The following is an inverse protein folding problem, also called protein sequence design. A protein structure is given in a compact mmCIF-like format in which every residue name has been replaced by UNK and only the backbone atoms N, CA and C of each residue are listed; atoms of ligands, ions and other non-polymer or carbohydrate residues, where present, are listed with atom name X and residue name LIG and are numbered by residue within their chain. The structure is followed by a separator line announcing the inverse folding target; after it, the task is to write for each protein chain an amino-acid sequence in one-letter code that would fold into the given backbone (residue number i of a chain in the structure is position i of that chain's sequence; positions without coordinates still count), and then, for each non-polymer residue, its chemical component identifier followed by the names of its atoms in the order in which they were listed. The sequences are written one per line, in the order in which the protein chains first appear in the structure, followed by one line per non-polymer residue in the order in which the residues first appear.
data_IF_367143926055
#
_entry.id   IF_367143926055
#
_cell.length_a   1.000
_cell.length_b   1.000
_cell.length_c   1.000
_cell.angle_alpha   90.00
_cell.angle_beta   90.00
_cell.angle_gamma   90.00
#
_symmetry.space_group_name_H-M   'P 1'
#
loop_
_entity.id
_entity.type
_entity.pdbx_description
1 polymer ?
#
# COMPACT_ATOMS: atom_id res chain seq x y z
N UNK A 1 -18.83 47.01 -58.47
CA UNK A 1 -19.60 46.62 -57.00
C UNK A 1 -18.98 44.99 -56.72
N UNK A 2 -17.64 45.10 -55.75
CA UNK A 2 -17.14 44.27 -55.57
C UNK A 2 -17.55 43.26 -54.31
N UNK A 3 -18.79 42.07 -54.16
CA UNK A 3 -18.63 41.35 -53.38
C UNK A 3 -17.84 40.41 -52.45
N UNK A 4 -17.49 41.07 -51.53
CA UNK A 4 -16.80 40.19 -50.45
C UNK A 4 -16.96 39.43 -49.70
N UNK A 5 -16.36 38.50 -50.48
CA UNK A 5 -16.16 37.18 -49.80
C UNK A 5 -16.49 36.96 -48.52
N UNK A 6 -17.24 36.64 -47.56
CA UNK A 6 -17.12 36.35 -46.46
C UNK A 6 -16.17 35.11 -45.97
N UNK A 7 -15.44 35.19 -45.21
CA UNK A 7 -14.08 34.10 -44.82
C UNK A 7 -15.52 32.62 -44.14
N UNK A 8 -15.12 31.44 -44.78
CA UNK A 8 -15.61 30.53 -44.35
C UNK A 8 -15.17 30.16 -42.81
N UNK A 9 -16.21 29.96 -42.09
CA UNK A 9 -16.65 29.77 -40.55
C UNK A 9 -16.34 28.40 -40.39
N UNK A 10 -16.27 27.01 -41.53
CA UNK A 10 -16.14 25.85 -41.17
C UNK A 10 -14.61 25.60 -41.03
N UNK A 11 -13.83 26.52 -40.86
CA UNK A 11 -12.18 25.76 -41.31
C UNK A 11 -11.77 26.14 -39.71
N UNK A 12 -12.26 27.15 -38.66
CA UNK A 12 -12.53 27.31 -37.44
C UNK A 12 -13.19 26.03 -36.34
N UNK A 13 -13.79 25.64 -36.65
CA UNK A 13 -15.19 24.68 -35.97
C UNK A 13 -14.33 23.37 -35.92
N UNK A 14 -13.58 23.06 -37.51
CA UNK A 14 -11.74 21.62 -36.97
C UNK A 14 -11.17 21.66 -36.09
N UNK A 15 -10.69 22.86 -36.22
CA UNK A 15 -9.15 23.47 -35.30
C UNK A 15 -10.04 23.26 -33.77
N UNK A 16 -10.96 23.83 -33.17
CA UNK A 16 -11.85 23.99 -31.89
C UNK A 16 -12.00 21.85 -31.57
N UNK A 17 -12.73 21.35 -32.47
CA UNK A 17 -12.85 19.82 -32.56
C UNK A 17 -11.48 19.10 -31.72
N UNK A 18 -10.39 19.45 -32.51
CA UNK A 18 -9.41 18.76 -32.69
C UNK A 18 -8.45 19.01 -31.16
N UNK A 19 -8.47 20.81 -30.96
CA UNK A 19 -7.96 21.03 -29.59
C UNK A 19 -8.73 20.68 -28.35
N UNK A 20 -10.34 20.32 -28.63
CA UNK A 20 -11.35 19.82 -27.65
C UNK A 20 -10.67 18.17 -27.10
N UNK A 21 -10.38 17.67 -28.62
CA UNK A 21 -10.23 16.22 -28.17
C UNK A 21 -8.98 15.69 -27.54
N UNK A 22 -7.91 16.74 -27.73
CA UNK A 22 -6.65 16.63 -27.21
C UNK A 22 -6.72 16.82 -25.33
N UNK A 23 -7.65 18.16 -25.39
CA UNK A 23 -7.50 18.70 -23.93
C UNK A 23 -8.34 17.84 -22.95
N UNK A 24 -9.69 17.52 -23.41
CA UNK A 24 -10.80 16.70 -22.62
C UNK A 24 -10.21 15.34 -21.86
N UNK A 25 -9.49 14.80 -22.63
CA UNK A 25 -8.46 13.78 -21.94
C UNK A 25 -7.60 13.78 -21.04
N UNK A 26 -6.70 15.05 -20.97
CA UNK A 26 -6.05 15.55 -20.17
C UNK A 26 -6.28 16.12 -19.05
N UNK A 27 -7.26 16.88 -19.33
CA UNK A 27 -8.00 17.39 -17.97
C UNK A 27 -8.99 16.42 -17.10
N UNK A 28 -9.75 15.36 -17.88
CA UNK A 28 -10.16 14.21 -16.95
C UNK A 28 -8.85 13.50 -16.11
N UNK A 29 -8.16 13.76 -16.87
CA UNK A 29 -6.89 12.61 -16.01
C UNK A 29 -6.25 13.68 -14.97
N UNK A 30 -5.97 14.87 -15.29
CA UNK A 30 -5.63 15.55 -13.93
C UNK A 30 -6.70 15.74 -12.78
N UNK A 31 -7.85 15.79 -12.79
CA UNK A 31 -8.79 15.68 -11.83
C UNK A 31 -8.80 14.24 -11.16
N UNK A 32 -9.20 13.24 -12.11
CA UNK A 32 -9.43 11.81 -11.59
C UNK A 32 -7.98 11.33 -11.10
N UNK A 33 -6.88 11.67 -11.68
CA UNK A 33 -5.39 11.80 -11.22
C UNK A 33 -5.22 12.22 -9.53
N UNK A 34 -6.06 13.73 -9.55
CA UNK A 34 -5.87 13.96 -7.97
C UNK A 34 -6.40 13.65 -7.31
N UNK A 35 -7.90 13.39 -7.47
CA UNK A 35 -8.79 12.42 -6.34
C UNK A 35 -7.96 11.37 -6.00
N UNK A 36 -7.11 10.59 -6.91
CA UNK A 36 -6.45 9.09 -6.41
C UNK A 36 -5.17 9.57 -5.55
N UNK A 37 -4.60 10.90 -5.59
CA UNK A 37 -3.90 11.24 -4.67
C UNK A 37 -3.86 11.43 -3.56
N UNK A 38 -4.88 12.71 -3.43
CA UNK A 38 -5.89 12.78 -1.73
C UNK A 38 -6.57 11.21 -1.59
N UNK A 39 -6.94 10.03 -2.11
CA UNK A 39 -7.27 9.42 -1.48
C UNK A 39 -5.83 8.35 -0.70
N UNK A 40 -5.18 8.46 -2.02
CA UNK A 40 -3.44 8.06 -1.78
C UNK A 40 -2.63 8.62 -0.38
N UNK A 41 -3.32 9.79 0.01
CA UNK A 41 -2.30 10.63 1.36
C UNK A 41 -3.21 10.25 2.06
N UNK A 42 -4.52 10.29 2.20
CA UNK A 42 -5.47 9.62 3.49
C UNK A 42 -4.93 8.49 3.69
N UNK A 43 -4.63 7.64 3.10
CA UNK A 43 -4.64 6.01 3.24
C UNK A 43 -3.03 5.79 4.11
N UNK A 44 -2.05 6.61 3.16
CA UNK A 44 -0.99 6.63 3.99
C UNK A 44 -0.98 7.25 5.57
N UNK A 45 -1.43 8.15 5.92
CA UNK A 45 -1.51 8.59 7.19
C UNK A 45 -2.28 7.88 7.80
N UNK A 46 -3.68 7.08 7.14
CA UNK A 46 -3.93 5.98 8.19
C UNK A 46 -3.63 4.58 8.20
N UNK A 47 -2.48 4.45 7.20
CA UNK A 47 -1.15 2.73 7.34
C UNK A 47 -0.18 3.36 8.52
N UNK A 48 0.09 4.84 8.65
CA UNK A 48 0.57 5.17 10.24
C UNK A 48 -0.15 4.79 11.28
N UNK A 49 -1.41 5.61 11.34
CA UNK A 49 -1.89 5.17 12.46
C UNK A 49 -2.42 3.58 12.90
N UNK A 50 -2.36 2.52 11.53
CA UNK A 50 -2.97 1.10 11.63
C UNK A 50 -1.54 0.78 12.43
N UNK A 51 -0.13 1.15 12.21
CA UNK A 51 0.72 0.08 12.26
C UNK A 51 1.13 0.51 14.17
N UNK A 52 1.11 1.91 14.43
CA UNK A 52 0.99 2.52 15.89
C UNK A 52 -0.37 1.85 16.42
N UNK A 53 -1.54 1.43 16.12
CA UNK A 53 -2.52 0.48 16.71
C UNK A 53 -2.03 -1.00 16.77
N UNK A 54 -1.52 -1.72 16.05
CA UNK A 54 -1.15 -2.59 16.08
C UNK A 54 0.22 -3.01 17.08
N UNK A 55 1.20 -2.14 16.93
CA UNK A 55 2.00 -2.46 17.78
C UNK A 55 1.24 -1.65 19.47
N UNK A 56 0.58 -0.82 19.43
CA UNK A 56 0.37 -0.74 20.81
C UNK A 56 -0.72 -2.36 21.27
N UNK A 57 -1.43 -2.79 20.19
CA UNK A 57 -1.96 -3.65 21.01
C UNK A 57 -1.32 -5.03 21.21
N UNK A 58 0.20 -5.31 20.02
CA UNK A 58 1.02 -6.19 20.11
C UNK A 58 1.64 -5.91 21.72
N UNK A 59 1.86 -4.34 22.20
CA UNK A 59 2.52 -3.82 23.28
C UNK A 59 1.71 -4.81 24.54
N UNK A 60 0.68 -4.58 24.66
CA UNK A 60 -0.07 -5.25 25.91
C UNK A 60 -0.62 -6.97 25.44
N UNK A 61 -0.60 -7.29 24.60
CA UNK A 61 -0.94 -8.68 24.15
C UNK A 61 0.40 -9.88 23.80
N UNK A 62 1.36 -9.22 24.37
CA UNK A 62 2.71 -10.30 24.39
C UNK A 62 3.43 -10.41 22.87
N UNK A 63 2.90 -9.50 21.96
CA UNK A 63 3.11 -9.48 20.70
C UNK A 63 2.98 -10.20 19.36
N UNK A 64 1.19 -10.91 20.30
CA UNK A 64 0.13 -11.65 19.22
C UNK A 64 0.17 -11.14 18.05
N UNK A 65 0.52 -11.72 16.55
CA UNK A 65 0.27 -11.43 15.66
C UNK A 65 -1.37 -11.32 14.79
N UNK A 66 -1.84 -12.06 15.45
CA UNK A 66 -3.38 -12.12 14.98
C UNK A 66 -4.16 -10.71 15.72
N UNK A 67 -3.98 -10.18 17.33
CA UNK A 67 -4.46 -8.87 17.42
C UNK A 67 -3.57 -7.93 16.92
N UNK A 68 -2.32 -8.18 16.89
CA UNK A 68 -1.72 -6.94 15.81
C UNK A 68 -2.62 -6.25 14.62
N UNK A 69 -2.77 -7.60 13.75
CA UNK A 69 -2.88 -7.20 12.53
C UNK A 69 -4.74 -7.15 12.59
N UNK A 70 -5.48 -7.75 13.23
CA UNK A 70 -6.88 -7.08 13.53
C UNK A 70 -7.05 -5.84 13.67
N UNK A 71 -6.33 -5.52 14.92
CA UNK A 71 -6.05 -3.89 14.87
C UNK A 71 -5.46 -2.87 13.87
N UNK A 72 -4.79 -3.31 12.96
CA UNK A 72 -3.82 -2.82 11.79
C UNK A 72 -5.46 -2.65 11.10
N UNK A 73 -5.97 -3.78 10.62
CA UNK A 73 -6.98 -3.99 9.85
C UNK A 73 -8.29 -3.12 10.29
N UNK A 74 -8.41 -2.81 11.65
CA UNK A 74 -10.08 -2.00 12.00
C UNK A 74 -9.44 -0.68 12.11
N UNK A 75 -8.53 -0.75 11.89
CA UNK A 75 -7.39 1.16 11.15
C UNK A 75 -8.06 1.53 10.34
N UNK A 76 -7.50 0.39 9.46
CA UNK A 76 -7.47 0.60 7.33
C UNK A 76 -8.83 0.44 7.18
N UNK A 77 -10.05 -0.19 7.78
CA UNK A 77 -11.35 -0.39 7.17
C UNK A 77 -11.89 0.85 6.16
N UNK A 78 -11.44 1.81 6.79
CA UNK A 78 -11.93 3.38 6.17
C UNK A 78 -11.70 3.67 5.18
N UNK A 79 -10.52 3.27 4.56
CA UNK A 79 -9.84 3.73 2.92
C UNK A 79 -10.55 2.48 2.13
N UNK A 80 -11.48 1.36 2.42
CA UNK A 80 -11.56 0.12 1.68
C UNK A 80 -12.87 -0.46 1.79
N UNK A 81 -13.50 -0.03 2.76
CA UNK A 81 -14.80 -0.70 3.38
C UNK A 81 -15.99 0.74 3.68
N UNK A 82 -17.14 0.04 3.94
CA UNK A 82 -17.96 1.41 4.30
C UNK A 82 -18.20 1.28 6.00
N UNK A 83 -17.68 2.26 6.39
CA UNK A 83 -17.64 2.44 8.29
C UNK A 83 -18.67 3.58 8.36
N UNK A 84 -19.51 3.96 7.97
CA UNK A 84 -20.21 5.14 8.23
C UNK A 84 -21.47 4.88 9.32
N UNK A 85 -21.56 3.69 9.77
CA UNK A 85 -22.30 3.22 11.21
C UNK A 85 -21.31 2.28 11.98
N UNK A 86 -21.84 2.22 13.30
CA UNK A 86 -21.43 0.80 14.02
C UNK A 86 -21.46 -0.63 13.34
N UNK A 87 -22.48 -1.03 13.15
CA UNK A 87 -23.22 -1.59 11.97
C UNK A 87 -22.70 -2.38 10.61
N UNK A 88 -21.71 -0.94 10.21
CA UNK A 88 -21.23 -1.07 8.78
C UNK A 88 -20.16 -1.52 9.20
N UNK A 89 -19.29 -1.09 10.21
CA UNK A 89 -18.05 -0.85 10.89
C UNK A 89 -18.28 -2.80 11.38
N UNK A 90 -18.94 -3.19 11.99
CA UNK A 90 -18.72 -4.29 12.68
C UNK A 90 -18.97 -5.93 11.70
N UNK A 91 -20.20 -5.36 10.46
CA UNK A 91 -19.74 -6.32 9.29
C UNK A 91 -18.67 -5.98 8.16
N UNK A 92 -17.87 -4.89 7.74
CA UNK A 92 -16.62 -4.48 7.34
C UNK A 92 -15.85 -5.45 7.67
N UNK A 93 -15.61 -5.06 9.17
CA UNK A 93 -14.24 -6.06 9.95
C UNK A 93 -14.65 -7.83 9.79
N UNK A 94 -16.09 -8.23 10.28
CA UNK A 94 -15.94 -9.40 9.99
C UNK A 94 -15.75 -9.87 8.75
N UNK A 95 -16.19 -9.38 7.56
CA UNK A 95 -15.60 -9.84 6.43
C UNK A 95 -14.41 -9.79 6.46
N UNK A 96 -13.62 -9.44 6.60
CA UNK A 96 -12.12 -8.46 6.39
C UNK A 96 -11.25 -9.09 7.80
N UNK A 97 -11.50 -9.68 8.63
CA UNK A 97 -10.52 -9.59 9.68
C UNK A 97 -9.71 -11.36 9.57
N UNK A 98 -9.77 -11.89 8.39
CA UNK A 98 -8.81 -13.00 7.92
C UNK A 98 -7.50 -12.23 7.51
N UNK A 99 -7.82 -11.09 7.63
CA UNK A 99 -6.68 -10.22 6.49
C UNK A 99 -6.77 -10.29 4.98
N UNK A 100 -7.78 -10.50 4.20
CA UNK A 100 -8.08 -10.65 2.80
C UNK A 100 -9.52 -10.11 1.93
N UNK A 101 -9.06 -9.52 1.06
CA UNK A 101 -10.15 -8.84 0.09
C UNK A 101 -10.56 -9.67 -0.08
N UNK A 102 -12.25 -9.66 0.14
CA UNK A 102 -13.12 -10.40 -0.44
C UNK A 102 -13.74 -9.83 -1.52
N UNK A 103 -13.41 -9.25 -2.44
CA UNK A 103 -13.87 -8.46 -3.44
C UNK A 103 -13.85 -8.92 -4.89
N UNK A 104 -14.53 -8.52 -6.23
CA UNK A 104 -14.36 -9.29 -7.46
C UNK A 104 -13.58 -8.62 -7.97
N UNK A 105 -12.60 -6.65 -7.45
CA UNK A 105 -11.43 -5.80 -8.26
C UNK A 105 -10.27 -6.18 -7.39
N UNK A 106 -10.44 -6.73 -5.94
CA UNK A 106 -9.20 -6.99 -5.38
C UNK A 106 -9.51 -8.12 -4.59
N UNK A 107 -8.16 -9.17 -4.68
CA UNK A 107 -8.08 -10.44 -3.98
C UNK A 107 -6.39 -10.26 -2.78
N UNK A 108 -7.10 -11.11 -2.60
CA UNK A 108 -5.13 -11.51 -1.45
C UNK A 108 -5.57 -10.41 -0.28
N UNK A 109 -4.13 -10.52 0.35
CA UNK A 109 -4.09 -9.98 1.76
C UNK A 109 -4.16 -8.01 1.92
N UNK A 110 -4.51 -8.24 2.70
CA UNK A 110 -4.66 -6.76 3.01
C UNK A 110 -3.65 -6.16 3.52
N UNK A 111 -2.67 -6.28 4.49
CA UNK A 111 -1.60 -6.20 4.88
C UNK A 111 -0.68 -7.15 4.74
N UNK A 112 0.40 -6.67 5.01
CA UNK A 112 2.07 -7.33 5.65
C UNK A 112 2.56 -7.05 6.84
N UNK A 113 2.39 -7.95 7.64
CA UNK A 113 2.75 -7.10 9.31
C UNK A 113 4.28 -7.74 9.79
N UNK A 114 5.28 -7.32 9.45
CA UNK A 114 6.37 -7.82 9.94
C UNK A 114 6.74 -7.41 12.01
N UNK A 115 7.08 -7.89 12.22
CA UNK A 115 7.69 -7.27 13.83
C UNK A 115 9.55 -7.31 13.83
N UNK A 116 9.80 -6.27 13.71
CA UNK A 116 11.72 -6.14 13.09
C UNK A 116 11.88 -6.55 14.61
N UNK A 117 11.76 -6.26 15.86
CA UNK A 117 12.29 -6.30 17.54
C UNK A 117 10.84 -6.64 18.04
N UNK A 118 11.06 -7.30 19.06
CA UNK A 118 12.31 -8.38 19.66
C UNK A 118 12.59 -9.66 18.58
N UNK A 119 13.27 -10.10 18.31
CA UNK A 119 14.28 -11.65 17.54
C UNK A 119 13.92 -12.50 18.81
N UNK A 120 13.24 -13.32 18.13
CA UNK A 120 13.12 -14.65 18.71
C UNK A 120 14.25 -15.04 19.81
N UNK A 121 15.08 -15.02 19.40
CA UNK A 121 16.43 -15.58 20.19
C UNK A 121 16.61 -14.25 21.42
N UNK A 122 16.35 -13.25 21.33
CA UNK A 122 16.60 -12.05 22.41
C UNK A 122 15.55 -12.75 23.51
N UNK A 123 14.35 -12.48 23.19
CA UNK A 123 13.15 -13.05 24.22
C UNK A 123 13.72 -14.14 25.46
N UNK A 124 13.71 -14.02 26.46
CA UNK A 124 14.20 -14.95 27.81
C UNK A 124 12.96 -16.08 27.47
N UNK A 125 14.15 -17.04 27.57
CA UNK A 125 13.03 -18.56 28.75
C UNK A 125 11.94 -18.44 29.68
N UNK A 126 12.81 -17.71 30.39
CA UNK A 126 12.26 -17.49 31.90
C UNK A 126 11.28 -16.37 32.24
N UNK A 127 10.49 -16.94 33.02
CA UNK A 127 9.12 -16.05 33.01
C UNK A 127 9.13 -14.95 33.26
N UNK A 128 7.84 -14.21 33.67
CA UNK A 128 7.59 -12.63 33.72
C UNK A 128 7.99 -11.82 35.00
N UNK A 129 8.62 -12.36 36.02
CA UNK A 129 9.01 -11.47 37.43
C UNK A 129 9.71 -10.23 37.34
N UNK A 130 10.61 -10.03 36.38
CA UNK A 130 11.46 -8.91 36.47
C UNK A 130 11.37 -8.41 35.07
N UNK A 131 10.49 -8.14 34.24
CA UNK A 131 9.81 -7.92 32.86
C UNK A 131 10.28 -6.27 33.64
N UNK A 132 9.84 -5.47 34.45
CA UNK A 132 10.17 -4.22 34.61
C UNK A 132 11.27 -3.71 34.86
N UNK A 133 12.86 -4.95 35.67
CA UNK A 133 13.48 -4.45 36.43
C UNK A 133 14.21 -3.78 35.10
N UNK A 134 14.83 -2.74 35.71
CA UNK A 134 15.89 -1.65 34.95
C UNK A 134 17.17 -2.34 34.74
N UNK A 135 17.76 -3.13 35.98
CA UNK A 135 18.82 -3.50 35.91
C UNK A 135 19.05 -4.62 35.18
N UNK A 136 17.83 -5.72 34.88
CA UNK A 136 17.66 -6.78 33.97
C UNK A 136 18.06 -6.37 32.58
N UNK A 137 18.06 -5.19 32.27
CA UNK A 137 18.51 -4.74 31.04
C UNK A 137 19.51 -4.15 29.94
N UNK A 138 20.68 -4.39 31.31
CA UNK A 138 22.10 -3.20 30.30
C UNK A 138 22.09 -3.26 29.15
N UNK A 139 21.96 -4.67 28.69
CA UNK A 139 22.43 -5.09 27.22
C UNK A 139 21.38 -5.95 26.23
N UNK A 140 20.14 -5.71 26.94
CA UNK A 140 18.33 -6.37 26.44
C UNK A 140 17.64 -5.20 26.01
N UNK A 141 17.77 -3.93 26.41
CA UNK A 141 17.18 -2.79 25.85
C UNK A 141 16.05 -3.05 24.74
N UNK A 142 16.25 -3.87 23.94
CA UNK A 142 15.98 -4.09 22.28
C UNK A 142 14.54 -5.10 22.65
N UNK A 143 14.45 -5.42 23.61
CA UNK A 143 13.72 -6.96 23.92
C UNK A 143 12.54 -6.08 24.66
N UNK A 144 12.76 -4.60 25.04
CA UNK A 144 11.53 -4.17 25.78
C UNK A 144 10.59 -3.25 24.37
N UNK A 145 11.14 -3.14 23.67
CA UNK A 145 10.65 -2.25 22.45
C UNK A 145 10.16 -3.58 21.51
N UNK A 146 9.08 -3.41 20.99
CA UNK A 146 8.18 -3.78 19.85
C UNK A 146 7.96 -2.70 18.76
N UNK A 147 9.13 -3.24 17.86
CA UNK A 147 9.05 -2.89 16.59
C UNK A 147 8.39 -3.46 15.22
N UNK A 148 7.43 -2.90 14.41
CA UNK A 148 6.62 -3.55 14.21
C UNK A 148 6.86 -2.42 12.23
N UNK A 149 7.10 -3.20 10.90
CA UNK A 149 6.67 -2.64 9.84
C UNK A 149 5.41 -3.08 9.46
N UNK A 150 4.68 -2.05 8.68
CA UNK A 150 3.83 -2.80 8.23
C UNK A 150 3.27 -2.25 6.28
N UNK A 151 2.56 -3.44 5.84
CA UNK A 151 2.44 -2.95 4.50
C UNK A 151 0.95 -3.10 4.25
N UNK A 152 0.24 -1.61 3.37
CA UNK A 152 -0.76 -2.09 3.67
C UNK A 152 -0.58 -2.12 2.03
N UNK A 153 -1.71 -2.53 1.03
CA UNK A 153 -1.87 -3.26 -0.21
C UNK A 153 -3.08 -2.12 -0.45
N UNK A 154 -3.28 -0.70 -0.52
CA UNK A 154 -3.72 0.16 -0.73
C UNK A 154 -4.63 0.24 -2.52
N UNK A 155 -5.49 -0.60 -2.15
CA UNK A 155 -7.01 -0.38 -3.67
C UNK A 155 -7.09 0.59 -4.81
N UNK A 156 -6.20 1.06 -5.60
CA UNK A 156 -6.49 2.18 -6.23
C UNK A 156 -7.59 2.00 -6.88
N UNK A 157 -9.11 3.09 -6.14
CA UNK A 157 -10.14 2.82 -7.14
C UNK A 157 -10.62 3.70 -8.18
N UNK A 158 -10.43 5.01 -8.26
CA UNK A 158 -10.03 5.72 -9.58
C UNK A 158 -10.10 5.08 -10.83
N UNK A 159 -11.09 5.20 -11.42
CA UNK A 159 -10.57 4.13 -12.96
C UNK A 159 -10.21 5.32 -13.82
N UNK A 160 -9.01 4.57 -14.73
CA UNK A 160 -8.33 5.26 -15.63
C UNK A 160 -7.24 5.87 -14.68
N UNK A 161 -7.13 6.62 -13.86
CA UNK A 161 -5.79 6.87 -12.92
C UNK A 161 -5.71 5.84 -12.37
N UNK A 162 -5.92 4.60 -11.75
CA UNK A 162 -5.77 3.59 -11.04
C UNK A 162 -4.75 2.98 -11.89
N UNK A 163 -5.10 2.49 -13.36
CA UNK A 163 -4.35 1.88 -14.34
C UNK A 163 -2.78 3.00 -15.05
N UNK A 164 -3.27 3.81 -15.19
CA UNK A 164 -2.26 5.02 -15.82
C UNK A 164 -0.50 5.02 -14.49
N UNK A 165 -1.33 5.22 -13.05
CA UNK A 165 -0.36 5.74 -12.17
C UNK A 165 0.28 4.20 -11.64
N UNK A 166 -0.26 2.97 -11.66
CA UNK A 166 -0.19 1.84 -11.40
C UNK A 166 1.32 1.32 -13.05
N UNK A 167 1.03 1.84 -13.99
CA UNK A 167 2.12 1.71 -14.83
C UNK A 167 3.03 2.32 -15.04
N UNK A 168 2.92 3.79 -14.31
CA UNK A 168 3.87 4.56 -13.96
C UNK A 168 5.04 3.78 -13.27
N UNK A 169 4.22 3.24 -12.23
CA UNK A 169 5.00 2.94 -11.01
C UNK A 169 5.68 1.64 -10.81
N UNK A 170 5.22 0.64 -11.89
CA UNK A 170 5.68 -0.51 -12.56
C UNK A 170 6.96 0.09 -13.13
N UNK A 171 7.12 0.99 -14.15
CA UNK A 171 8.18 1.52 -15.23
C UNK A 171 8.84 2.02 -14.31
N UNK A 172 8.52 2.78 -13.10
CA UNK A 172 9.66 3.56 -12.30
C UNK A 172 10.53 3.19 -11.37
N UNK A 173 10.08 1.38 -11.20
CA UNK A 173 11.16 0.89 -10.11
C UNK A 173 11.86 -0.03 -11.03
N UNK A 174 11.41 -0.10 -12.44
CA UNK A 174 12.22 -1.42 -13.31
C UNK A 174 11.42 -2.42 -13.35
N UNK A 175 9.78 -2.66 -12.99
CA UNK A 175 9.44 -3.80 -12.26
C UNK A 175 8.94 -4.11 -13.52
N UNK A 176 8.20 -3.66 -14.90
CA UNK A 176 7.83 -4.03 -15.90
C UNK A 176 8.68 -3.32 -17.41
N UNK A 177 9.08 -3.54 -17.92
CA UNK A 177 9.64 -2.97 -19.47
C UNK A 177 8.54 -2.81 -20.32
N UNK A 178 7.90 -1.75 -20.87
CA UNK A 178 7.55 -1.32 -21.88
C UNK A 178 8.02 -0.68 -22.65
N UNK A 179 7.72 -1.53 -24.00
CA UNK A 179 7.88 -1.24 -25.28
C UNK A 179 7.18 -0.21 -25.74
N UNK A 180 7.31 0.91 -25.89
CA UNK A 180 6.22 2.10 -26.92
C UNK A 180 6.98 1.91 -28.02
N UNK A 181 6.22 1.63 -29.52
CA UNK A 181 6.02 1.91 -30.56
C UNK A 181 5.69 3.15 -30.62
N UNK A 182 6.72 4.03 -31.57
CA UNK A 182 6.46 5.38 -31.58
C UNK A 182 5.87 5.28 -33.25
N UNK A 183 4.45 5.24 -33.40
CA UNK A 183 4.03 5.08 -34.43
C UNK A 183 4.75 6.22 -36.03
N UNK A 184 5.32 6.94 -35.45
CA UNK A 184 5.89 7.96 -36.25
C UNK A 184 7.15 7.54 -36.35
N UNK A 185 8.20 6.64 -36.08
CA UNK A 185 9.41 5.94 -36.01
C UNK A 185 9.15 4.22 -36.52
N UNK A 186 8.65 3.73 -37.41
CA UNK A 186 7.89 2.51 -37.18
C UNK A 186 9.77 1.42 -36.96
N UNK A 187 10.93 1.88 -36.20
CA UNK A 187 12.20 0.96 -36.26
C UNK A 187 12.43 1.28 -34.63
N UNK A 188 12.51 2.21 -34.25
CA UNK A 188 12.36 2.57 -32.66
C UNK A 188 11.68 2.02 -31.83
N UNK A 189 11.64 0.75 -30.63
CA UNK A 189 11.33 0.63 -29.78
C UNK A 189 12.27 1.64 -28.54
N UNK A 190 11.18 2.19 -27.78
CA UNK A 190 11.56 3.07 -26.17
C UNK A 190 12.09 2.00 -25.32
N UNK A 191 12.96 1.00 -24.74
CA UNK A 191 13.55 0.38 -24.10
C UNK A 191 13.65 1.10 -22.82
N UNK A 192 12.85 1.29 -22.07
CA UNK A 192 13.30 1.65 -20.23
C UNK A 192 14.26 1.10 -20.14
N UNK A 193 15.31 1.56 -19.52
CA UNK A 193 16.39 0.48 -18.89
C UNK A 193 15.93 0.22 -17.80
N UNK A 194 15.99 -1.58 -17.16
CA UNK A 194 16.24 -1.96 -16.19
C UNK A 194 16.45 -1.26 -14.95
N UNK A 195 16.43 0.25 -14.29
CA UNK A 195 17.39 0.15 -13.57
C UNK A 195 17.06 -0.44 -12.06
N UNK A 196 17.87 -1.31 -11.86
CA UNK A 196 18.08 -1.91 -10.52
C UNK A 196 17.24 -1.53 -9.21
N UNK A 197 16.11 -2.38 -9.21
CA UNK A 197 15.18 -2.13 -8.29
C UNK A 197 16.10 -2.34 -7.20
N UNK A 198 17.69 -1.66 -6.92
CA UNK A 198 18.39 -1.21 -5.82
C UNK A 198 17.11 -0.72 -4.94
N UNK A 199 16.84 -1.16 -3.37
CA UNK A 199 15.94 -0.53 -2.23
C UNK A 199 14.47 -1.52 -2.47
N UNK A 200 13.95 -1.85 -2.97
CA UNK A 200 12.60 -2.15 -3.04
C UNK A 200 12.74 -4.08 -2.83
N UNK A 201 11.89 -4.13 -1.67
CA UNK A 201 12.17 -5.25 -1.35
C UNK A 201 11.52 -6.34 -2.51
N UNK A 202 12.49 -7.21 -2.66
CA UNK A 202 11.69 -8.53 -3.78
C UNK A 202 10.49 -9.04 -3.31
N UNK A 203 9.72 -9.14 -2.82
CA UNK A 203 8.98 -9.81 -2.14
C UNK A 203 8.01 -9.07 -2.05
N UNK A 204 7.91 -7.76 -2.13
CA UNK A 204 6.95 -6.31 -2.44
C UNK A 204 6.56 -6.65 -3.63
N UNK A 205 8.14 -6.46 -4.69
CA UNK A 205 7.74 -6.65 -5.88
C UNK A 205 7.48 -7.60 -6.65
N UNK A 206 7.60 -8.36 -6.40
CA UNK A 206 6.40 -10.16 -7.22
C UNK A 206 5.35 -9.47 -6.71
N UNK A 207 4.86 -9.15 -5.61
CA UNK A 207 3.16 -9.69 -5.27
C UNK A 207 2.50 -8.28 -6.34
N UNK A 208 3.43 -6.92 -5.97
CA UNK A 208 2.82 -6.15 -6.93
C UNK A 208 2.91 -6.15 -8.32
N UNK A 209 3.93 -7.23 -9.02
CA UNK A 209 3.55 -7.28 -10.28
C UNK A 209 2.70 -8.56 -10.71
N UNK A 210 2.46 -9.40 -9.85
CA UNK A 210 1.21 -10.53 -9.79
C UNK A 210 0.10 -9.62 -9.46
N UNK A 211 -0.27 -8.68 -8.42
CA UNK A 211 -1.58 -8.18 -8.58
C UNK A 211 -2.08 -7.58 -10.28
N UNK A 212 -0.87 -6.34 -10.48
CA UNK A 212 -1.01 -6.08 -11.76
C UNK A 212 -1.47 -6.94 -12.79
N UNK A 213 -0.88 -8.33 -12.96
CA UNK A 213 -1.28 -9.24 -14.18
C UNK A 213 -2.70 -9.66 -13.87
N UNK A 214 -3.16 -9.63 -12.44
CA UNK A 214 -4.76 -9.92 -12.37
C UNK A 214 -5.70 -8.78 -12.92
N UNK A 215 -4.65 -7.54 -13.01
CA UNK A 215 -5.68 -6.14 -13.00
C UNK A 215 -5.91 -5.66 -11.99
N UNK A 216 -5.38 -6.09 -10.35
CA UNK A 216 -5.49 -5.50 -9.09
C UNK A 216 -4.59 -4.14 -9.51
N UNK A 217 -5.06 -2.81 -9.21
CA UNK A 217 -4.31 -1.80 -9.25
C UNK A 217 -3.94 -1.08 -7.70
N UNK A 218 -3.35 -1.86 -7.13
CA UNK A 218 -2.47 -1.69 -6.04
C UNK A 218 -1.23 -1.01 -5.14
N UNK A 219 -1.23 -0.16 -4.38
CA UNK A 219 -0.43 0.60 -4.19
C UNK A 219 0.17 0.27 -2.95
N UNK A 220 1.64 -0.38 -2.66
CA UNK A 220 2.30 -0.66 -1.54
C UNK A 220 2.59 0.57 -0.70
N UNK A 221 1.67 0.90 0.57
CA UNK A 221 1.69 1.80 1.54
C UNK A 221 3.17 0.96 2.51
N UNK A 222 3.95 1.26 3.22
CA UNK A 222 5.09 1.03 4.20
C UNK A 222 4.43 2.34 5.13
N UNK A 223 5.03 2.03 6.66
CA UNK A 223 4.55 2.21 7.63
C UNK A 223 5.36 1.50 8.95
N UNK A 224 6.88 1.90 9.95
CA UNK A 224 6.97 1.58 11.03
C UNK A 224 6.69 2.68 12.22
N UNK A 225 6.59 1.74 13.11
CA UNK A 225 6.45 1.95 14.65
C UNK A 225 6.83 1.44 15.55
N UNK A 226 7.45 1.66 16.74
CA UNK A 226 8.03 1.60 17.70
C UNK A 226 7.30 1.76 19.14
N UNK A 227 7.16 0.81 19.90
CA UNK A 227 6.86 1.49 21.34
C UNK A 227 7.45 -0.05 22.21
N UNK A 228 7.67 0.73 23.65
CA UNK A 228 7.82 -0.46 24.34
C UNK A 228 6.75 -0.84 24.84
N UNK A 229 6.96 -2.75 25.57
CA UNK A 229 5.92 -3.63 25.82
C UNK A 229 5.72 -3.51 27.24
N UNK A 230 4.89 -3.31 27.11
CA UNK A 230 3.46 -2.82 28.05
C UNK A 230 3.47 -4.44 29.03
N UNK A 231 3.23 -5.59 28.20
CA UNK A 231 3.58 -7.01 29.12
C UNK A 231 5.10 -7.71 28.56
N UNK A 232 5.67 -9.10 28.94
CA UNK A 232 6.48 -9.59 28.48
C UNK A 232 6.05 -10.15 27.38
N UNK A 233 7.07 -9.98 26.18
CA UNK A 233 7.12 -11.09 24.95
C UNK A 233 7.01 -12.21 25.38
N UNK A 234 6.64 -13.20 24.35
CA UNK A 234 6.30 -14.46 25.07
C UNK A 234 6.79 -15.12 23.34
N UNK A 235 7.85 -16.20 23.26
CA UNK A 235 8.57 -17.34 22.19
C UNK A 235 7.32 -17.71 21.84
N UNK A 236 6.21 -17.97 22.50
CA UNK A 236 4.99 -19.01 22.07
C UNK A 236 4.42 -17.55 20.48
N UNK A 237 4.86 -16.56 21.50
CA UNK A 237 3.98 -15.66 19.80
C UNK A 237 5.02 -15.39 18.90
N UNK A 238 6.42 -15.86 18.66
CA UNK A 238 7.04 -14.90 18.35
C UNK A 238 8.05 -16.68 17.06
N UNK A 239 6.96 -17.35 17.04
CA UNK A 239 7.32 -18.57 16.54
C UNK A 239 8.36 -18.18 14.98
N UNK A 240 7.47 -17.23 14.46
CA UNK A 240 7.81 -16.27 13.41
C UNK A 240 7.89 -15.21 13.34
N UNK A 241 9.09 -13.97 13.00
CA UNK A 241 8.66 -12.33 12.65
C UNK A 241 7.94 -12.27 12.39
N UNK A 242 7.11 -12.27 10.77
CA UNK A 242 6.48 -12.32 9.98
C UNK A 242 4.92 -12.50 10.25
N UNK A 243 4.03 -12.07 10.16
CA UNK A 243 2.70 -12.28 10.94
C UNK A 243 2.05 -12.69 9.68
N UNK A 244 1.42 -14.06 9.82
CA UNK A 244 0.82 -14.67 8.46
C UNK A 244 -0.27 -13.75 7.66
N UNK A 245 -0.70 -13.08 6.42
CA UNK A 245 0.45 -14.23 5.50
C UNK A 245 1.46 -13.49 5.03
N UNK A 246 2.35 -12.33 5.38
CA UNK A 246 3.66 -12.06 5.08
C UNK A 246 4.28 -12.92 4.63
N UNK A 247 5.10 -12.96 3.55
CA UNK A 247 6.00 -14.00 3.18
C UNK A 247 7.53 -13.81 4.46
N UNK A 248 8.32 -14.68 4.46
CA UNK A 248 9.44 -15.29 4.57
C UNK A 248 10.20 -14.16 4.17
N UNK A 249 11.17 -13.52 4.58
CA UNK A 249 12.46 -12.19 3.75
C UNK A 249 11.75 -11.60 3.61
N UNK A 250 10.65 -10.53 4.30
CA UNK A 250 10.58 -9.08 4.34
C UNK A 250 11.48 -8.94 5.33
#
# INVERSE_FOLDING_TARGET
MLRKKSPSTDAQSGQAAVEAALTLPLTLFLILGTLQFFLLLQARTLTEYAVFRAVRTGSVKHGDCVAMTHAAIAALLPTFARTDSPEALGKAFGRHNDNQYHGSEHTGPIVWLTRERPLRAEIPTDEEESFDDPARYGSLRDVMRLESRIIFWFPMRIPFANWVLNRMFLARWGLRNYTAHNPLLLTETAHWDERSSAGFDAAIARELVDRSNRREYVFPLQASYSMRMMTPARRTFFRTQNCAPTPEGL
#
